data_IF_888320896690
#
_entry.id   IF_888320896690
#
_cell.length_a   1.000
_cell.length_b   1.000
_cell.length_c   1.000
_cell.angle_alpha   90.00
_cell.angle_beta   90.00
_cell.angle_gamma   90.00
#
_symmetry.space_group_name_H-M   'P 1'
#
loop_
_entity.id
_entity.type
_entity.pdbx_description
1 polymer ?
#
# COMPACT_ATOMS: atom_id res chain seq x y z
N UNK A 1 10.79 35.35 15.82
CA UNK A 1 10.06 33.87 16.24
C UNK A 1 8.69 33.96 15.55
N UNK A 2 7.85 34.60 15.91
CA UNK A 2 6.38 34.30 15.63
C UNK A 2 5.99 33.92 14.83
N UNK A 3 6.56 34.73 12.99
CA UNK A 3 6.15 34.09 12.13
C UNK A 3 6.58 32.49 11.41
N UNK A 4 7.97 32.00 12.09
CA UNK A 4 8.41 31.04 12.02
C UNK A 4 7.73 29.58 12.67
N UNK A 5 7.32 29.88 13.58
CA UNK A 5 5.82 29.12 14.47
C UNK A 5 5.31 28.99 13.85
N UNK A 6 4.36 30.31 13.15
CA UNK A 6 2.79 29.90 12.63
C UNK A 6 3.29 29.51 11.29
N UNK A 7 4.48 29.52 10.46
CA UNK A 7 4.77 28.83 9.56
C UNK A 7 4.29 27.03 9.33
N UNK A 8 5.51 26.71 10.45
CA UNK A 8 5.53 25.33 10.95
C UNK A 8 4.80 24.46 11.23
N UNK A 9 4.19 25.84 12.05
CA UNK A 9 2.24 24.96 12.43
C UNK A 9 1.53 24.81 11.20
N UNK A 10 1.37 25.68 10.18
CA UNK A 10 0.39 25.71 8.75
C UNK A 10 0.85 24.15 8.37
N UNK A 11 2.56 24.24 8.13
CA UNK A 11 2.95 23.01 7.49
C UNK A 11 2.67 21.32 8.01
N UNK A 12 2.39 21.82 9.73
CA UNK A 12 2.03 20.67 10.72
C UNK A 12 0.98 20.06 10.72
N UNK A 13 0.22 21.26 9.89
CA UNK A 13 -1.66 21.13 9.71
C UNK A 13 -2.03 20.18 8.60
N UNK A 14 -1.13 20.89 7.38
CA UNK A 14 -0.83 20.39 5.97
C UNK A 14 -0.48 18.54 6.13
N UNK A 15 0.93 18.44 6.87
CA UNK A 15 1.33 17.19 6.42
C UNK A 15 0.12 16.31 7.26
N UNK A 16 -0.93 16.34 8.31
CA UNK A 16 -1.89 15.98 9.45
C UNK A 16 -3.35 15.58 8.26
N UNK A 17 -3.24 16.57 7.13
CA UNK A 17 -3.98 15.87 6.19
C UNK A 17 -3.74 15.48 5.35
N UNK A 18 -2.62 15.92 4.92
CA UNK A 18 -1.93 14.28 3.61
C UNK A 18 -2.39 12.87 4.53
N UNK A 19 -1.71 13.09 5.90
CA UNK A 19 -0.98 11.58 6.00
C UNK A 19 -2.86 11.23 6.43
N UNK A 20 -3.73 11.90 6.98
CA UNK A 20 -5.31 11.22 7.14
C UNK A 20 -5.74 10.89 5.63
N UNK A 21 -5.38 11.53 4.31
CA UNK A 21 -5.73 10.95 3.49
C UNK A 21 -5.42 9.96 2.51
N UNK A 22 -3.82 9.72 2.73
CA UNK A 22 -3.00 8.42 3.13
C UNK A 22 -3.65 7.52 3.58
N UNK A 23 -4.05 7.56 4.62
CA UNK A 23 -4.39 6.34 5.82
C UNK A 23 -5.77 6.17 5.38
N UNK A 24 -6.59 6.50 4.66
CA UNK A 24 -7.65 6.13 4.04
C UNK A 24 -7.38 5.41 2.36
N UNK A 25 -6.53 6.17 1.71
CA UNK A 25 -6.12 5.77 0.55
C UNK A 25 -5.39 4.33 0.64
N UNK A 26 -4.72 3.86 1.79
CA UNK A 26 -4.32 2.53 1.77
C UNK A 26 -4.55 1.50 2.53
N UNK A 27 -6.11 1.77 3.28
CA UNK A 27 -6.70 1.51 3.31
C UNK A 27 -8.26 0.92 2.75
N UNK A 28 -8.53 2.08 1.60
CA UNK A 28 -8.78 1.49 0.61
C UNK A 28 -8.23 0.35 -0.65
N UNK A 29 -7.10 0.53 -0.48
CA UNK A 29 -5.91 -0.52 -1.32
C UNK A 29 -6.03 -1.74 -0.80
N UNK A 30 -5.66 -1.93 0.71
CA UNK A 30 -6.39 -2.75 1.18
C UNK A 30 -7.50 -3.86 1.13
N UNK A 31 -8.69 -3.43 0.75
CA UNK A 31 -10.10 -3.50 0.70
C UNK A 31 -10.06 -4.34 -0.44
N UNK A 32 -9.51 -4.09 -1.90
CA UNK A 32 -9.47 -4.06 -3.07
C UNK A 32 -8.36 -5.40 -3.22
N UNK A 33 -7.04 -5.31 -2.29
CA UNK A 33 -6.34 -6.23 -2.34
C UNK A 33 -7.33 -7.53 -1.73
N UNK A 34 -7.98 -7.48 -0.86
CA UNK A 34 -9.10 -8.63 -0.06
C UNK A 34 -9.84 -8.61 -1.02
N UNK A 35 -10.81 -8.01 -1.46
CA UNK A 35 -11.61 -8.40 -3.16
C UNK A 35 -11.11 -9.12 -4.16
N UNK A 36 -9.70 -9.05 -4.27
CA UNK A 36 -8.93 -9.74 -5.35
C UNK A 36 -8.54 -11.19 -4.67
N UNK A 37 -8.36 -11.26 -3.52
CA UNK A 37 -8.28 -12.71 -2.76
C UNK A 37 -8.80 -13.39 -2.81
N UNK A 38 -10.27 -13.01 -2.66
CA UNK A 38 -11.58 -13.85 -3.22
C UNK A 38 -11.64 -14.08 -4.37
N UNK A 39 -11.81 -13.44 -5.51
CA UNK A 39 -11.77 -13.21 -6.48
C UNK A 39 -10.51 -14.39 -7.09
N UNK A 40 -9.95 -14.69 -6.55
CA UNK A 40 -8.56 -16.04 -6.84
C UNK A 40 -8.82 -16.67 -6.11
N UNK A 41 -9.29 -16.92 -5.39
CA UNK A 41 -10.01 -18.12 -4.51
C UNK A 41 -11.44 -18.39 -6.01
N UNK A 42 -12.09 -17.65 -5.92
CA UNK A 42 -13.56 -18.32 -7.02
C UNK A 42 -12.90 -18.74 -8.59
N UNK A 43 -11.93 -17.93 -8.84
CA UNK A 43 -11.11 -18.59 -9.82
C UNK A 43 -10.57 -20.09 -9.92
N UNK A 44 -9.87 -20.55 -8.57
CA UNK A 44 -9.11 -21.42 -8.23
C UNK A 44 -10.39 -22.54 -8.68
N UNK A 45 -11.62 -21.82 -8.03
CA UNK A 45 -12.49 -23.46 -7.71
C UNK A 45 -13.00 -23.41 -9.06
N UNK A 46 -12.78 -22.43 -9.92
CA UNK A 46 -14.07 -22.47 -10.94
C UNK A 46 -13.11 -23.63 -12.17
N UNK A 47 -11.04 -23.18 -12.01
CA UNK A 47 -10.12 -24.07 -13.05
C UNK A 47 -10.88 -25.31 -12.26
N UNK A 48 -10.43 -25.49 -10.96
CA UNK A 48 -10.58 -26.96 -10.86
C UNK A 48 -12.03 -27.37 -10.92
N UNK A 49 -13.40 -27.25 -10.95
CA UNK A 49 -14.24 -27.34 -11.59
C UNK A 49 -14.10 -28.18 -13.01
N UNK A 50 -13.84 -27.06 -13.93
CA UNK A 50 -13.95 -27.26 -15.27
C UNK A 50 -12.12 -28.63 -15.34
N UNK A 51 -11.62 -28.85 -14.58
CA UNK A 51 -10.79 -29.89 -14.82
C UNK A 51 -11.27 -31.17 -14.63
N UNK A 52 -12.38 -30.94 -13.58
CA UNK A 52 -12.92 -32.52 -13.25
C UNK A 52 -13.87 -32.52 -14.50
N UNK A 53 -14.65 -31.90 -14.99
CA UNK A 53 -15.93 -31.87 -15.91
C UNK A 53 -14.73 -32.23 -17.12
N UNK A 54 -13.72 -31.49 -17.86
CA UNK A 54 -12.54 -32.26 -18.87
C UNK A 54 -12.21 -33.76 -18.45
N UNK A 55 -11.97 -33.87 -17.40
CA UNK A 55 -11.43 -35.31 -16.78
C UNK A 55 -12.59 -36.28 -17.30
N UNK A 56 -13.99 -35.99 -16.54
CA UNK A 56 -15.17 -37.06 -17.59
C UNK A 56 -15.21 -36.86 -18.75
N UNK A 57 -14.77 -35.71 -19.29
CA UNK A 57 -15.45 -35.71 -20.81
C UNK A 57 -14.33 -36.66 -21.45
N UNK A 58 -12.81 -36.86 -20.71
CA UNK A 58 -11.75 -37.87 -21.67
C UNK A 58 -12.33 -39.54 -21.31
N UNK A 59 -12.77 -39.32 -19.80
CA UNK A 59 -13.30 -41.10 -19.59
C UNK A 59 -14.70 -42.05 -20.31
N UNK A 60 -15.49 -40.86 -20.47
CA UNK A 60 -16.21 -41.07 -21.83
C UNK A 60 -16.17 -41.10 -23.07
N UNK A 61 -15.23 -40.44 -23.62
CA UNK A 61 -14.18 -40.92 -24.99
C UNK A 61 -13.85 -42.02 -24.89
N UNK A 62 -13.43 -42.61 -23.68
CA UNK A 62 -12.78 -43.68 -23.32
C UNK A 62 -13.78 -44.83 -23.81
N UNK A 63 -15.16 -44.74 -22.96
CA UNK A 63 -15.87 -45.58 -23.14
C UNK A 63 -16.78 -45.66 -24.05
N UNK A 64 -16.53 -44.32 -25.11
CA UNK A 64 -17.09 -44.03 -26.83
C UNK A 64 -16.09 -45.38 -27.79
N UNK A 65 -14.41 -45.15 -27.35
CA UNK A 65 -13.84 -45.85 -27.84
C UNK A 65 -14.26 -47.05 -28.12
N UNK A 66 -14.57 -47.61 -27.03
CA UNK A 66 -14.72 -49.15 -26.55
C UNK A 66 -15.64 -49.77 -27.58
N UNK A 67 -16.77 -48.79 -27.48
CA UNK A 67 -17.82 -48.84 -28.24
C UNK A 67 -17.81 -48.96 -29.64
N UNK A 68 -17.06 -48.17 -29.90
CA UNK A 68 -16.52 -47.94 -31.78
C UNK A 68 -15.64 -49.26 -32.41
N UNK A 69 -14.70 -49.80 -31.28
CA UNK A 69 -13.84 -50.86 -31.06
C UNK A 69 -14.88 -52.25 -31.61
N UNK A 70 -15.82 -52.54 -30.71
CA UNK A 70 -17.14 -53.07 -30.56
C UNK A 70 -17.40 -53.46 -31.81
N UNK A 71 -18.27 -52.09 -32.32
CA UNK A 71 -18.87 -51.58 -33.62
C UNK A 71 -18.06 -52.44 -35.07
N UNK A 72 -16.88 -51.95 -34.63
CA UNK A 72 -15.63 -52.19 -35.79
C UNK A 72 -15.54 -54.04 -36.01
N UNK A 73 -15.35 -54.18 -34.79
CA UNK A 73 -15.32 -56.29 -34.98
C UNK A 73 -16.78 -56.58 -34.80
N UNK A 74 -18.07 -56.28 -34.59
CA UNK A 74 -19.60 -56.51 -35.33
C UNK A 74 -19.57 -56.29 -36.78
N UNK A 75 -19.11 -55.05 -37.34
CA UNK A 75 -19.05 -55.24 -38.74
C UNK A 75 -17.90 -55.64 -39.65
N UNK A 76 -16.70 -56.36 -38.68
CA UNK A 76 -15.75 -57.16 -39.79
C UNK A 76 -16.74 -58.35 -39.52
N UNK A 77 -17.16 -59.13 -38.55
CA UNK A 77 -17.89 -60.35 -38.37
C UNK A 77 -19.25 -60.50 -39.52
N UNK A 78 -19.64 -59.37 -39.49
CA UNK A 78 -21.22 -59.32 -40.73
C UNK A 78 -20.64 -59.41 -41.89
N UNK A 79 -19.46 -58.58 -42.43
CA UNK A 79 -18.98 -59.21 -43.37
C UNK A 79 -18.02 -60.45 -43.83
N UNK A 80 -17.51 -61.00 -43.01
CA UNK A 80 -17.15 -62.42 -43.16
C UNK A 80 -18.38 -63.62 -43.58
N UNK A 81 -19.71 -62.84 -42.43
CA UNK A 81 -20.89 -64.13 -42.78
C UNK A 81 -21.63 -63.77 -44.24
N UNK A 82 -21.72 -62.60 -44.70
CA UNK A 82 -22.09 -61.62 -45.67
C UNK A 82 -21.36 -62.29 -46.82
N UNK A 83 -19.82 -62.91 -47.05
CA UNK A 83 -19.09 -63.67 -47.79
C UNK A 83 -19.15 -64.70 -47.54
N UNK A 84 -19.38 -65.59 -46.64
CA UNK A 84 -19.59 -66.96 -46.27
C UNK A 84 -21.26 -67.04 -47.23
N UNK A 85 -22.14 -66.38 -46.91
CA UNK A 85 -23.27 -66.50 -47.16
C UNK A 85 -23.09 -66.34 -49.56
N UNK A 86 -22.69 -65.22 -49.53
CA UNK A 86 -22.62 -64.92 -51.16
C UNK A 86 -21.83 -66.38 -51.71
N UNK A 87 -21.28 -66.84 -51.10
CA UNK A 87 -19.95 -68.19 -51.49
C UNK A 87 -21.16 -69.45 -51.60
N UNK A 88 -21.86 -69.50 -50.47
CA UNK A 88 -22.97 -70.73 -50.63
C UNK A 88 -23.84 -70.64 -51.64
N UNK A 89 -24.26 -69.28 -51.89
CA UNK A 89 -25.50 -68.31 -52.70
C UNK A 89 -24.59 -68.76 -53.85
N UNK A 90 -23.80 -68.81 -54.20
CA UNK A 90 -23.12 -69.04 -55.82
C UNK A 90 -23.09 -70.72 -55.63
N UNK A 91 -22.90 -71.29 -54.81
CA UNK A 91 -22.79 -72.74 -55.10
C UNK A 91 -24.13 -73.57 -55.26
N UNK A 92 -24.98 -72.72 -54.71
CA UNK A 92 -26.35 -73.51 -54.87
C UNK A 92 -27.14 -73.09 -56.29
N UNK A 93 -25.97 -72.61 -57.19
CA UNK A 93 -26.31 -72.25 -59.10
C UNK A 93 -27.85 -71.02 -59.06
N UNK A 94 -28.42 -71.05 -59.27
CA UNK A 94 -29.76 -70.43 -60.04
C UNK A 94 -30.70 -70.30 -58.90
N UNK A 95 -30.97 -71.37 -58.17
CA UNK A 95 -31.51 -71.58 -57.11
C UNK A 95 -31.06 -70.27 -55.69
N UNK A 96 -29.79 -69.99 -55.78
CA UNK A 96 -29.18 -69.04 -54.85
C UNK A 96 -28.90 -67.87 -55.48
N UNK A 97 -29.67 -67.61 -56.60
CA UNK A 97 -29.46 -66.31 -57.14
C UNK A 97 -29.95 -65.23 -56.52
N UNK A 98 -31.35 -64.67 -56.05
CA UNK A 98 -31.64 -63.89 -54.92
C UNK A 98 -30.64 -63.42 -53.79
N UNK A 99 -30.43 -65.00 -52.94
CA UNK A 99 -29.66 -64.95 -51.52
C UNK A 99 -28.17 -64.02 -52.54
N UNK A 100 -27.86 -64.37 -53.22
CA UNK A 100 -26.68 -63.60 -53.64
C UNK A 100 -26.69 -62.40 -53.51
N UNK A 101 -26.97 -61.79 -54.40
CA UNK A 101 -27.45 -60.36 -54.05
C UNK A 101 -27.89 -60.06 -52.77
N UNK A 102 -28.16 -60.47 -51.59
CA UNK A 102 -28.68 -59.86 -50.93
C UNK A 102 -27.94 -59.77 -49.94
N UNK A 103 -26.76 -61.04 -49.84
CA UNK A 103 -25.40 -61.29 -49.55
C UNK A 103 -24.47 -60.38 -49.55
N UNK A 104 -24.41 -59.55 -51.26
CA UNK A 104 -23.28 -58.22 -51.13
C UNK A 104 -23.90 -57.42 -50.86
N UNK A 105 -24.88 -56.78 -51.11
CA UNK A 105 -25.66 -56.11 -50.21
C UNK A 105 -25.46 -55.68 -48.59
N UNK A 106 -25.27 -56.81 -48.38
CA UNK A 106 -25.11 -57.01 -46.66
C UNK A 106 -23.45 -56.41 -46.25
N UNK A 107 -22.52 -57.11 -47.01
CA UNK A 107 -21.30 -57.20 -47.22
C UNK A 107 -20.67 -55.88 -47.73
N UNK A 108 -21.49 -55.03 -48.27
CA UNK A 108 -21.23 -53.71 -48.88
C UNK A 108 -21.52 -52.56 -47.19
N UNK A 109 -22.56 -53.28 -46.81
CA UNK A 109 -23.12 -52.53 -45.44
C UNK A 109 -22.17 -52.40 -44.64
N UNK A 110 -21.76 -54.04 -44.31
CA UNK A 110 -20.74 -54.01 -43.39
C UNK A 110 -18.97 -53.36 -43.61
N UNK A 111 -18.60 -53.39 -45.00
CA UNK A 111 -17.57 -52.71 -45.08
C UNK A 111 -17.98 -51.11 -45.28
N UNK A 112 -18.71 -50.78 -45.20
CA UNK A 112 -19.41 -49.12 -44.99
C UNK A 112 -19.27 -49.09 -43.41
N UNK A 113 -19.98 -49.47 -42.59
CA UNK A 113 -19.80 -49.24 -41.29
C UNK A 113 -18.36 -49.56 -40.51
N UNK A 114 -17.64 -50.58 -41.05
CA UNK A 114 -16.41 -50.62 -40.69
C UNK A 114 -15.45 -49.11 -41.12
N UNK A 115 -15.66 -48.72 -42.34
CA UNK A 115 -14.89 -47.50 -42.56
C UNK A 115 -16.04 -46.47 -41.69
N UNK A 116 -17.28 -46.55 -40.99
CA UNK A 116 -18.02 -45.39 -40.76
C UNK A 116 -17.14 -45.16 -39.14
N UNK A 117 -16.68 -46.87 -38.53
CA UNK A 117 -16.45 -46.80 -37.38
C UNK A 117 -14.80 -46.79 -37.05
N UNK A 118 -14.46 -46.91 -38.26
CA UNK A 118 -12.91 -46.03 -37.90
C UNK A 118 -12.42 -44.55 -38.46
N UNK A 119 -13.28 -43.74 -38.83
CA UNK A 119 -13.12 -42.42 -38.62
C UNK A 119 -13.64 -41.43 -37.35
N UNK A 120 -14.85 -42.28 -37.00
CA UNK A 120 -15.70 -41.99 -35.51
C UNK A 120 -13.99 -42.65 -34.37
N UNK A 121 -13.41 -43.34 -34.59
CA UNK A 121 -12.54 -43.72 -33.60
C UNK A 121 -11.11 -42.72 -34.05
N UNK A 122 -10.90 -42.61 -35.05
CA UNK A 122 -10.15 -41.24 -35.19
C UNK A 122 -10.71 -39.86 -34.29
N UNK A 123 -11.79 -39.51 -34.55
CA UNK A 123 -12.38 -38.53 -34.14
C UNK A 123 -12.44 -38.61 -32.41
N UNK A 124 -12.29 -40.01 -32.26
CA UNK A 124 -12.45 -40.38 -30.51
C UNK A 124 -11.07 -39.92 -30.37
N UNK A 125 -10.20 -40.48 -30.68
CA UNK A 125 -8.67 -40.25 -30.50
C UNK A 125 -8.31 -38.69 -30.49
N UNK A 126 -8.75 -38.12 -31.35
CA UNK A 126 -8.50 -36.40 -31.30
C UNK A 126 -8.74 -35.75 -30.20
N UNK A 127 -10.03 -36.51 -29.70
CA UNK A 127 -10.70 -35.86 -28.61
C UNK A 127 -10.03 -35.98 -27.44
N UNK A 128 -10.01 -37.54 -27.25
CA UNK A 128 -8.94 -37.60 -26.50
C UNK A 128 -7.42 -36.72 -26.12
N UNK A 129 -7.16 -36.66 -26.73
CA UNK A 129 -5.77 -35.81 -27.36
C UNK A 129 -5.82 -34.17 -26.43
N UNK A 130 -7.15 -33.84 -27.46
CA UNK A 130 -7.19 -32.35 -26.79
C UNK A 130 -7.77 -32.40 -25.48
N UNK A 131 -8.70 -33.55 -24.98
CA UNK A 131 -9.08 -33.37 -23.14
C UNK A 131 -7.41 -33.94 -22.46
N UNK A 132 -6.30 -34.22 -23.21
CA UNK A 132 -5.78 -34.23 -22.03
C UNK A 132 -4.70 -33.39 -22.21
N UNK A 133 -4.32 -31.92 -23.06
CA UNK A 133 -4.34 -30.85 -23.35
C UNK A 133 -4.52 -29.98 -22.62
N UNK A 134 -6.09 -29.81 -22.19
CA UNK A 134 -7.02 -28.95 -21.23
C UNK A 134 -6.74 -29.42 -19.94
N UNK A 135 -6.67 -30.64 -19.59
CA UNK A 135 -6.29 -30.54 -18.39
C UNK A 135 -4.92 -30.54 -17.54
N UNK A 136 -4.11 -30.45 -18.55
CA UNK A 136 -2.92 -30.26 -18.35
C UNK A 136 -2.53 -28.52 -18.12
N UNK A 137 -3.21 -28.19 -18.98
CA UNK A 137 -3.51 -26.32 -19.41
C UNK A 137 -4.23 -26.34 -18.25
N UNK A 138 -5.27 -26.87 -17.57
CA UNK A 138 -6.02 -26.44 -16.29
C UNK A 138 -5.10 -26.35 -14.90
N UNK A 139 -4.34 -27.50 -14.82
CA UNK A 139 -3.43 -27.69 -13.87
C UNK A 139 -2.37 -26.30 -13.43
N UNK A 140 -1.51 -26.35 -15.09
CA UNK A 140 -0.90 -24.80 -14.71
C UNK A 140 -1.72 -24.21 -14.81
N UNK A 141 -3.01 -23.56 -14.72
CA UNK A 141 -3.93 -22.87 -14.41
C UNK A 141 -3.77 -22.48 -12.97
N UNK A 142 -4.34 -23.47 -12.46
CA UNK A 142 -4.33 -23.80 -11.18
C UNK A 142 -3.09 -22.66 -10.11
N UNK A 143 -1.87 -23.62 -10.62
CA UNK A 143 -0.59 -23.05 -10.29
C UNK A 143 -0.29 -21.46 -10.36
N UNK A 144 -0.64 -21.10 -11.41
CA UNK A 144 -0.57 -19.88 -11.23
C UNK A 144 -1.55 -18.58 -11.05
N UNK A 145 -2.18 -19.14 -10.69
CA UNK A 145 -3.77 -18.81 -9.77
C UNK A 145 -3.19 -18.52 -8.31
N UNK A 146 -2.18 -19.76 -8.00
CA UNK A 146 -1.89 -19.68 -6.73
C UNK A 146 -0.82 -18.65 -6.27
N UNK A 147 0.25 -18.62 -7.49
CA UNK A 147 1.22 -17.53 -7.74
C UNK A 147 0.70 -16.38 -7.64
N UNK A 148 -0.02 -16.36 -8.42
CA UNK A 148 -0.57 -14.76 -8.14
C UNK A 148 -1.73 -14.72 -6.90
N UNK A 149 -2.18 -15.77 -6.12
CA UNK A 149 -2.76 -15.14 -4.94
C UNK A 149 -1.62 -15.15 -3.50
N UNK A 150 -0.58 -15.66 -4.22
CA UNK A 150 0.53 -15.08 -3.20
C UNK A 150 1.28 -14.22 -3.44
N UNK A 151 1.09 -13.06 -4.33
CA UNK A 151 1.63 -11.82 -4.96
C UNK A 151 0.77 -10.90 -4.38
N UNK A 152 -0.46 -11.17 -4.60
CA UNK A 152 -1.85 -10.30 -4.13
C UNK A 152 -1.82 -10.10 -2.21
N UNK A 153 -1.79 -10.90 -1.71
CA UNK A 153 -0.93 -11.30 -0.44
C UNK A 153 -0.34 -10.04 0.35
N UNK A 154 0.86 -10.52 -0.71
CA UNK A 154 2.01 -9.69 -0.36
C UNK A 154 1.85 -8.46 -0.70
N UNK A 155 1.31 -8.00 -1.54
CA UNK A 155 0.41 -6.73 -1.96
C UNK A 155 -0.51 -6.02 -0.76
N UNK A 156 -0.95 -7.08 -0.05
CA UNK A 156 -1.73 -6.71 1.02
C UNK A 156 -1.05 -6.18 2.33
N UNK A 157 -0.30 -7.02 2.93
CA UNK A 157 0.42 -6.81 4.16
C UNK A 157 1.27 -5.47 3.30
N UNK A 158 1.67 -5.30 2.26
CA UNK A 158 2.35 -3.78 2.21
C UNK A 158 1.57 -2.78 2.12
N UNK A 159 0.13 -2.82 2.28
CA UNK A 159 -0.56 -1.84 2.44
C UNK A 159 -1.16 -1.81 3.66
N UNK A 160 -0.59 -2.85 4.65
CA UNK A 160 -0.80 -2.85 6.00
C UNK A 160 0.26 -2.03 6.31
N UNK A 161 1.25 -2.34 6.16
CA UNK A 161 2.48 -1.55 7.03
C UNK A 161 2.20 -0.15 6.60
N UNK A 162 2.23 0.88 5.24
CA UNK A 162 2.23 1.82 4.63
C UNK A 162 1.18 2.07 5.78
N UNK A 163 -0.07 1.96 6.52
CA UNK A 163 -1.51 2.17 6.89
C UNK A 163 -0.87 2.29 8.58
N UNK A 164 0.08 1.42 9.21
CA UNK A 164 0.84 1.50 10.24
C UNK A 164 1.55 2.83 10.02
N UNK A 165 2.96 2.58 9.52
CA UNK A 165 3.60 3.82 9.30
C UNK A 165 3.23 5.36 9.30
N UNK A 166 1.74 5.68 8.54
CA UNK A 166 1.14 6.28 8.45
C UNK A 166 0.69 7.32 10.32
N UNK A 167 0.19 5.89 10.62
CA UNK A 167 -0.38 6.22 12.20
C UNK A 167 0.75 6.94 12.92
N UNK A 168 2.19 6.13 13.03
CA UNK A 168 3.28 6.53 13.62
C UNK A 168 3.29 8.24 13.31
N UNK A 169 3.55 8.84 11.91
CA UNK A 169 3.59 10.27 11.08
C UNK A 169 2.75 11.05 11.82
N UNK A 170 1.17 10.17 11.62
CA UNK A 170 0.28 11.31 12.42
C UNK A 170 0.41 11.77 14.02
N UNK A 171 0.70 10.46 14.44
CA UNK A 171 1.74 11.24 16.32
C UNK A 171 2.40 12.04 16.20
N UNK A 172 3.65 11.74 15.31
CA UNK A 172 4.45 12.48 15.28
C UNK A 172 4.57 14.30 15.01
N UNK A 173 3.34 14.20 13.98
CA UNK A 173 2.71 15.63 14.06
C UNK A 173 1.78 15.87 14.89
N UNK A 174 0.85 14.98 15.57
CA UNK A 174 0.64 15.91 17.33
C UNK A 174 1.91 15.89 18.16
N UNK A 175 2.97 15.51 18.31
CA UNK A 175 4.05 15.53 19.00
C UNK A 175 4.33 17.16 19.13
N UNK A 176 4.60 17.48 17.13
CA UNK A 176 5.39 18.66 16.66
C UNK A 176 4.34 19.67 16.76
N UNK A 177 2.91 19.32 16.76
CA UNK A 177 2.16 20.36 17.14
C UNK A 177 2.46 21.34 18.59
N UNK A 178 2.42 19.64 19.46
CA UNK A 178 2.76 20.70 20.88
C UNK A 178 3.85 20.90 21.05
N UNK A 179 4.92 20.90 20.69
CA UNK A 179 5.95 22.03 20.76
C UNK A 179 5.82 23.08 20.05
N UNK A 180 5.34 22.98 19.57
CA UNK A 180 5.26 24.57 18.50
C UNK A 180 4.42 25.20 19.37
N UNK A 181 3.24 25.04 19.91
CA UNK A 181 2.53 25.38 20.97
C UNK A 181 3.14 26.12 22.29
N UNK A 182 4.14 25.14 22.73
CA UNK A 182 5.57 25.43 23.85
C UNK A 182 6.02 26.35 23.61
N UNK A 183 6.99 26.58 22.33
CA UNK A 183 7.43 28.00 21.90
C UNK A 183 7.09 28.84 21.65
N UNK A 184 6.08 29.19 20.95
CA UNK A 184 4.79 30.15 21.11
C UNK A 184 4.77 30.73 22.24
N UNK A 185 4.19 29.93 23.19
CA UNK A 185 4.32 30.32 24.65
C UNK A 185 5.60 30.95 25.39
N UNK A 186 6.53 30.25 25.14
CA UNK A 186 8.17 30.88 24.81
C UNK A 186 8.69 31.73 24.39
N UNK A 187 8.37 32.03 23.56
CA UNK A 187 8.61 33.77 21.97
C UNK A 187 7.72 34.54 22.62
N UNK A 188 6.39 34.56 23.55
CA UNK A 188 5.77 35.43 23.87
C UNK A 188 6.03 36.15 25.66
N UNK A 189 6.64 35.25 26.20
CA UNK A 189 7.81 35.20 27.47
C UNK A 189 8.74 36.08 27.04
N UNK A 190 9.58 35.95 26.24
CA UNK A 190 10.64 36.62 26.00
C UNK A 190 10.38 37.97 25.35
N UNK A 191 9.57 37.91 24.84
CA UNK A 191 8.89 39.67 23.78
C UNK A 191 8.62 40.40 25.42
N UNK A 192 7.67 39.49 26.18
CA UNK A 192 7.44 40.54 27.51
C UNK A 192 8.56 41.06 28.65
N UNK A 193 9.31 40.04 28.71
CA UNK A 193 10.95 40.06 29.26
C UNK A 193 11.59 41.43 28.76
N UNK A 194 12.09 41.23 27.29
CA UNK A 194 12.46 42.62 26.13
C UNK A 194 11.75 43.80 26.74
N UNK A 195 10.66 43.99 26.77
CA UNK A 195 9.85 45.18 26.78
C UNK A 195 9.96 45.44 28.28
N UNK A 196 10.34 44.61 29.44
CA UNK A 196 10.57 45.05 30.91
C UNK A 196 12.20 45.43 30.76
N UNK A 197 13.11 44.91 30.34
CA UNK A 197 14.25 45.24 30.14
C UNK A 197 14.32 46.78 29.29
N UNK A 198 13.65 46.80 28.16
CA UNK A 198 13.53 48.18 27.59
C UNK A 198 12.92 49.16 28.89
N UNK A 199 12.06 48.84 29.53
CA UNK A 199 11.40 49.86 30.68
C UNK A 199 12.43 50.47 31.69
N UNK A 200 13.28 49.18 32.00
CA UNK A 200 14.39 49.42 33.09
C UNK A 200 15.22 49.61 33.05
N UNK A 201 15.98 49.77 31.62
CA UNK A 201 17.29 50.76 30.71
C UNK A 201 16.03 51.96 30.75
N UNK A 202 15.59 52.64 30.50
CA UNK A 202 14.79 53.77 30.69
C UNK A 202 14.86 54.44 32.11
N UNK A 203 14.23 53.61 32.84
CA UNK A 203 13.85 53.84 34.01
C UNK A 203 15.51 54.56 34.78
N UNK A 204 17.32 53.51 34.63
CA UNK A 204 18.48 53.53 34.83
C UNK A 204 18.49 55.08 33.96
N UNK A 205 18.36 55.38 32.83
CA UNK A 205 19.11 56.82 32.47
C UNK A 205 18.35 57.45 33.28
N UNK A 206 16.90 57.63 33.22
CA UNK A 206 16.37 58.74 33.84
C UNK A 206 16.97 58.81 35.24
N UNK A 207 17.05 57.98 36.14
CA UNK A 207 18.07 57.95 37.65
C UNK A 207 19.38 58.37 37.79
N UNK A 208 19.79 57.67 36.80
CA UNK A 208 21.48 58.22 36.43
C UNK A 208 21.65 59.48 35.88
N UNK A 209 20.46 60.47 35.27
CA UNK A 209 20.61 61.86 34.55
C UNK A 209 20.23 62.59 36.45
N UNK A 210 19.41 62.28 37.29
CA UNK A 210 18.86 62.46 38.23
C UNK A 210 20.63 62.49 39.26
N UNK A 211 21.12 61.53 39.66
CA UNK A 211 21.79 61.22 40.42
C UNK A 211 23.57 62.32 39.77
N UNK A 212 23.45 62.30 38.61
CA UNK A 212 24.32 63.17 37.97
C UNK A 212 24.13 64.87 38.52
N UNK A 213 23.04 65.42 38.49
CA UNK A 213 22.49 66.24 38.88
C UNK A 213 22.26 66.95 40.64
N UNK A 214 22.07 65.77 41.63
CA UNK A 214 22.33 65.76 42.74
C UNK A 214 23.74 66.19 43.01
N UNK A 215 24.73 65.50 41.51
CA UNK A 215 26.04 65.44 42.22
C UNK A 215 26.87 66.67 41.74
N UNK A 216 26.14 67.32 40.67
CA UNK A 216 26.68 68.99 40.34
C UNK A 216 26.46 69.52 41.94
N UNK A 217 25.08 69.54 41.88
CA UNK A 217 24.70 70.21 42.62
C UNK A 217 25.25 70.05 44.31
N UNK A 218 25.62 68.90 44.85
CA UNK A 218 26.91 68.89 45.40
C UNK A 218 27.97 69.09 45.61
N UNK A 219 28.26 69.48 44.48
CA UNK A 219 29.98 70.09 44.22
C UNK A 219 29.50 71.36 44.52
N UNK A 220 28.53 72.18 43.86
CA UNK A 220 28.59 73.61 44.16
C UNK A 220 28.37 73.73 45.86
N UNK A 221 27.41 72.69 46.60
CA UNK A 221 27.21 73.63 48.06
C UNK A 221 28.92 72.93 48.97
N UNK A 222 29.47 72.04 47.75
CA UNK A 222 31.02 71.50 48.62
C UNK A 222 32.28 73.13 48.57
N UNK A 223 31.53 73.66 47.46
CA UNK A 223 32.76 75.23 47.44
C UNK A 223 32.04 76.09 47.84
N UNK A 224 30.87 76.22 47.90
CA UNK A 224 30.41 76.77 49.46
C UNK A 224 31.05 76.82 50.44
N UNK A 225 31.10 75.23 51.25
CA UNK A 225 31.31 75.09 52.67
C UNK A 225 32.88 75.48 52.76
N UNK A 226 33.60 74.98 51.81
CA UNK A 226 35.01 75.46 51.24
C UNK A 226 35.47 76.79 51.73
N UNK A 227 34.76 77.58 50.90
CA UNK A 227 34.94 79.40 51.05
C UNK A 227 34.48 79.96 52.15
N UNK A 228 33.25 79.07 52.74
CA UNK A 228 32.79 79.85 54.55
C UNK A 228 34.05 79.01 55.36
N UNK A 229 34.60 78.37 55.22
CA UNK A 229 35.82 77.36 56.30
C UNK A 229 36.81 77.96 55.85
N UNK A 230 37.75 78.58 54.54
CA UNK A 230 38.49 79.40 54.65
C UNK A 230 38.09 80.78 55.21
N UNK A 231 36.99 81.25 55.35
CA UNK A 231 36.73 82.52 55.86
C UNK A 231 36.60 82.62 57.56
N UNK A 232 36.41 81.50 57.59
CA UNK A 232 35.90 81.12 59.40
C UNK A 232 37.89 80.76 59.98
N UNK A 233 38.33 80.68 58.98
CA UNK A 233 39.81 80.01 59.67
C UNK A 233 40.33 81.50 59.14
N UNK A 234 39.94 82.32 58.22
CA UNK A 234 40.52 83.75 58.59
C UNK A 234 39.94 84.71 59.42
N UNK A 235 38.67 84.55 60.13
CA UNK A 235 38.38 85.07 60.90
C UNK A 235 39.07 84.60 62.57
N UNK A 236 39.06 83.28 62.68
CA UNK A 236 39.85 82.69 63.83
C UNK A 236 41.49 83.38 64.04
N UNK A 237 42.20 83.34 62.50
CA UNK A 237 43.34 84.17 62.95
C UNK A 237 43.82 85.55 63.13
N UNK A 238 42.54 86.16 62.86
CA UNK A 238 42.31 88.04 63.18
C UNK A 238 42.37 87.64 64.95
N UNK A 239 41.06 87.01 65.25
CA UNK A 239 40.91 86.78 66.89
C UNK A 239 41.75 86.42 67.39
N UNK A 240 42.60 85.24 67.05
CA UNK A 240 43.92 84.65 67.26
C UNK A 240 45.12 86.16 67.69
N UNK A 241 45.37 87.08 66.58
CA UNK A 241 46.30 88.66 66.60
C UNK A 241 45.56 89.43 67.58
N UNK A 242 44.09 89.22 67.18
CA UNK A 242 43.63 90.18 68.53
C UNK A 242 43.63 89.83 69.93
N UNK A 243 43.90 88.84 70.38
CA UNK A 243 43.84 88.00 71.46
C UNK A 243 45.39 88.44 71.89
N UNK A 244 46.40 88.38 70.85
CA UNK A 244 47.89 87.99 71.65
C UNK A 244 48.64 89.16 72.01
N UNK A 245 47.45 90.75 71.22
CA UNK A 245 47.85 91.89 72.32
C UNK A 245 47.50 91.98 73.25
N UNK A 246 46.48 91.24 73.54
CA UNK A 246 46.34 91.05 75.30
C UNK A 246 46.60 90.44 76.00
N UNK A 247 47.57 89.11 75.66
CA UNK A 247 48.79 88.47 76.26
C UNK A 247 49.97 89.52 76.58
N UNK A 248 49.95 89.96 77.60
CA UNK A 248 51.34 90.68 77.92
C UNK A 248 52.37 89.71 78.29
#
# INVERSE_FOLDING_TARGET
MSAGIQQVAASTNQVSGNSFQASETAKEGQRSVEKAVSQMASIEQTVNNSAHVVTKLGERSKEIGQIVDTISGIAGQTNLLALNAAIEAARAGEQGRGFAVVAEEVRKLAEQSQEAAKQIATLISEIQGDTDKAVVAMSEGTREVKVGTEVVNSAGLAFKEIAALILQVSEQVKESSAAMQQMAGGSQQIVTSVKQIDGLSKAAVEKSQTVSAATEEQSASLEEIAVASQSLAKLAQGLQTAVSHFQI
#
